data_IF_390931310657
#
_entry.id   IF_390931310657
#
_cell.length_a   1.000
_cell.length_b   1.000
_cell.length_c   1.000
_cell.angle_alpha   90.00
_cell.angle_beta   90.00
_cell.angle_gamma   90.00
#
_symmetry.space_group_name_H-M   'P 1'
#
loop_
_entity.id
_entity.type
_entity.pdbx_description
1 polymer ?
#
# COMPACT_ATOMS: atom_id res chain seq x y z
N UNK A 1 -33.90 -82.38 47.40
CA UNK A 1 -33.10 -81.65 46.85
C UNK A 1 -34.04 -81.29 45.09
N UNK A 2 -34.41 -80.02 45.31
CA UNK A 2 -33.43 -79.43 44.68
C UNK A 2 -33.34 -79.58 42.92
N UNK A 3 -33.85 -78.70 41.95
CA UNK A 3 -34.14 -77.05 41.57
C UNK A 3 -35.09 -76.95 40.39
N UNK A 4 -35.80 -75.81 40.52
CA UNK A 4 -36.27 -75.24 39.45
C UNK A 4 -35.27 -74.63 38.56
N UNK A 5 -35.57 -74.36 37.24
CA UNK A 5 -34.98 -73.47 36.40
C UNK A 5 -36.23 -72.90 35.67
N UNK A 6 -36.30 -71.46 35.80
CA UNK A 6 -37.31 -70.60 34.82
C UNK A 6 -36.99 -70.07 34.22
N UNK A 7 -37.40 -69.90 32.85
CA UNK A 7 -36.92 -68.58 31.38
C UNK A 7 -37.82 -68.00 31.34
N UNK A 8 -38.60 -67.11 32.00
CA UNK A 8 -38.33 -65.90 30.87
C UNK A 8 -38.58 -65.45 29.72
N UNK A 9 -39.68 -64.76 29.46
CA UNK A 9 -39.95 -64.03 28.40
C UNK A 9 -39.52 -63.10 28.63
N UNK A 10 -38.78 -62.45 27.49
CA UNK A 10 -38.35 -60.88 27.38
C UNK A 10 -39.26 -60.01 26.17
N UNK A 11 -39.84 -59.50 27.05
CA UNK A 11 -40.56 -58.20 26.10
C UNK A 11 -39.64 -57.34 25.78
N UNK A 12 -39.58 -57.03 24.51
CA UNK A 12 -39.03 -56.25 23.84
C UNK A 12 -39.81 -54.90 23.56
N UNK A 13 -38.92 -53.79 25.12
CA UNK A 13 -39.79 -52.23 25.22
C UNK A 13 -39.17 -51.84 23.82
N UNK A 14 -38.78 -51.54 22.80
CA UNK A 14 -39.23 -50.22 22.00
C UNK A 14 -39.08 -48.93 22.66
N UNK A 15 -37.98 -48.51 23.36
CA UNK A 15 -37.22 -47.13 23.44
C UNK A 15 -37.69 -46.42 22.31
N UNK A 16 -38.74 -46.02 21.96
CA UNK A 16 -38.60 -44.81 21.22
C UNK A 16 -37.69 -43.64 21.51
N UNK A 17 -36.51 -43.45 21.38
CA UNK A 17 -35.86 -42.74 21.39
C UNK A 17 -36.38 -40.85 20.97
N UNK A 18 -36.34 -39.75 22.09
CA UNK A 18 -36.68 -38.64 21.66
C UNK A 18 -35.81 -37.95 20.12
N UNK A 19 -36.48 -37.62 19.30
CA UNK A 19 -36.02 -36.68 17.89
C UNK A 19 -35.42 -35.44 18.98
N UNK A 20 -33.97 -35.15 18.79
CA UNK A 20 -33.61 -33.95 19.84
C UNK A 20 -34.19 -32.52 19.04
N UNK A 21 -34.90 -31.34 19.62
CA UNK A 21 -34.97 -30.64 18.92
C UNK A 21 -33.97 -29.96 18.36
N UNK A 22 -33.79 -29.85 17.24
CA UNK A 22 -32.44 -29.12 16.47
C UNK A 22 -32.53 -27.86 16.73
N UNK A 23 -30.69 -27.98 16.96
CA UNK A 23 -30.34 -26.34 17.48
C UNK A 23 -31.15 -25.24 16.52
N UNK A 24 -31.64 -24.97 17.10
CA UNK A 24 -32.43 -23.38 16.17
C UNK A 24 -31.47 -22.54 16.57
N UNK A 25 -31.19 -22.34 15.34
CA UNK A 25 -29.81 -21.16 14.93
C UNK A 25 -30.06 -19.60 15.72
N UNK A 26 -29.04 -19.42 16.42
CA UNK A 26 -29.49 -17.74 17.40
C UNK A 26 -29.96 -17.11 16.81
N UNK A 27 -29.20 -16.58 15.85
CA UNK A 27 -29.49 -15.70 14.77
C UNK A 27 -31.08 -15.07 14.16
N UNK A 28 -32.16 -16.57 14.08
CA UNK A 28 -32.96 -16.80 13.35
C UNK A 28 -34.10 -15.69 14.20
N UNK A 29 -33.38 -15.87 15.63
CA UNK A 29 -34.80 -14.77 16.40
C UNK A 29 -34.58 -13.14 16.57
N UNK A 30 -33.46 -12.82 15.52
CA UNK A 30 -32.86 -11.32 15.49
C UNK A 30 -33.82 -10.38 14.92
N UNK A 31 -33.65 -9.25 15.10
CA UNK A 31 -34.33 -8.20 14.31
C UNK A 31 -34.28 -8.61 12.91
N UNK A 32 -35.42 -8.59 12.22
CA UNK A 32 -35.30 -8.50 10.45
C UNK A 32 -34.60 -7.31 9.88
N UNK A 33 -33.44 -7.51 9.27
CA UNK A 33 -33.10 -6.41 8.47
C UNK A 33 -34.36 -6.36 7.61
N UNK A 34 -34.19 -5.09 6.58
CA UNK A 34 -35.29 -4.67 5.38
C UNK A 34 -35.34 -5.75 4.42
N UNK A 35 -36.00 -5.54 3.60
CA UNK A 35 -36.24 -6.46 2.48
C UNK A 35 -34.80 -5.84 2.04
N UNK A 36 -34.62 -4.64 1.53
CA UNK A 36 -33.80 -3.96 0.62
C UNK A 36 -32.23 -4.02 1.09
N UNK A 37 -32.38 -4.27 2.49
CA UNK A 37 -31.04 -5.24 3.10
C UNK A 37 -30.50 -6.32 2.93
N UNK A 38 -31.23 -7.19 2.92
CA UNK A 38 -31.47 -8.86 2.28
C UNK A 38 -31.18 -8.73 0.71
N UNK A 39 -31.61 -7.78 -0.12
CA UNK A 39 -31.31 -7.54 -1.16
C UNK A 39 -29.92 -8.07 -1.52
N UNK A 40 -29.45 -6.36 -1.18
CA UNK A 40 -27.90 -5.81 -1.16
C UNK A 40 -27.29 -6.83 -0.58
N UNK A 41 -26.92 -7.09 0.76
CA UNK A 41 -26.50 -8.54 1.34
C UNK A 41 -26.51 -9.35 0.27
N UNK A 42 -27.57 -9.93 -0.58
CA UNK A 42 -27.26 -11.48 -1.00
C UNK A 42 -26.41 -10.99 -2.48
N UNK A 43 -26.73 -9.72 -2.89
CA UNK A 43 -25.92 -9.40 -4.10
C UNK A 43 -24.42 -9.28 -3.71
N UNK A 44 -24.41 -8.91 -2.88
CA UNK A 44 -22.99 -8.85 -2.21
C UNK A 44 -22.60 -10.07 -2.11
N UNK A 45 -23.06 -11.31 -1.46
CA UNK A 45 -22.34 -12.59 -1.55
C UNK A 45 -22.41 -13.12 -2.46
N UNK A 46 -23.35 -12.97 -3.65
CA UNK A 46 -23.31 -13.13 -4.99
C UNK A 46 -22.29 -12.97 -5.74
N UNK A 47 -22.08 -11.93 -5.85
CA UNK A 47 -20.71 -11.21 -6.54
C UNK A 47 -19.27 -12.06 -6.13
N UNK A 48 -19.21 -11.84 -3.98
CA UNK A 48 -18.03 -12.81 -3.82
C UNK A 48 -17.86 -14.05 -4.78
N UNK A 49 -18.85 -14.55 -4.97
CA UNK A 49 -18.82 -16.52 -5.08
C UNK A 49 -18.63 -16.08 -6.51
N UNK A 50 -19.21 -15.34 -7.67
CA UNK A 50 -19.37 -15.07 -8.85
C UNK A 50 -17.85 -14.79 -9.49
N UNK A 51 -17.27 -14.18 -8.43
CA UNK A 51 -15.87 -13.55 -8.86
C UNK A 51 -14.90 -14.88 -8.53
N UNK A 52 -14.84 -15.10 -7.81
CA UNK A 52 -14.16 -16.32 -7.22
C UNK A 52 -14.30 -17.37 -8.23
N UNK A 53 -15.46 -17.88 -8.69
CA UNK A 53 -15.20 -18.39 -9.88
C UNK A 53 -14.48 -18.69 -11.03
N UNK A 54 -14.11 -17.04 -11.34
CA UNK A 54 -13.13 -16.72 -12.62
C UNK A 54 -11.97 -16.59 -12.02
N UNK A 55 -11.66 -17.24 -10.54
CA UNK A 55 -10.07 -16.72 -10.06
C UNK A 55 -9.43 -18.21 -10.20
N UNK A 56 -8.09 -18.14 -10.03
CA UNK A 56 -6.74 -18.96 -9.66
C UNK A 56 -6.86 -18.93 -8.38
N UNK A 57 -6.30 -20.11 -7.39
CA UNK A 57 -6.21 -20.07 -5.93
C UNK A 57 -4.71 -18.63 -5.65
N UNK A 58 -4.06 -18.84 -6.94
CA UNK A 58 -2.91 -17.66 -6.77
C UNK A 58 -3.32 -16.12 -6.79
N UNK A 59 -4.56 -16.06 -7.41
CA UNK A 59 -4.84 -14.64 -7.50
C UNK A 59 -5.99 -14.83 -5.91
N UNK A 60 -5.86 -15.16 -5.07
CA UNK A 60 -6.74 -15.05 -3.98
C UNK A 60 -6.54 -13.59 -3.59
N UNK A 61 -5.55 -12.53 -3.37
CA UNK A 61 -5.75 -11.27 -3.06
C UNK A 61 -6.48 -10.44 -3.69
N UNK A 62 -7.30 -10.72 -4.99
CA UNK A 62 -8.17 -10.33 -5.91
C UNK A 62 -9.84 -10.41 -5.36
N UNK A 63 -9.65 -10.79 -3.95
CA UNK A 63 -11.32 -10.92 -3.08
C UNK A 63 -10.81 -9.87 -1.95
N UNK A 64 -9.95 -9.62 -2.03
CA UNK A 64 -9.28 -8.55 -0.66
C UNK A 64 -10.74 -7.11 -0.56
N UNK A 65 -10.99 -6.83 -2.14
CA UNK A 65 -12.06 -5.55 -1.79
C UNK A 65 -13.43 -6.02 -1.54
N UNK A 66 -13.86 -7.05 -1.58
CA UNK A 66 -15.14 -7.52 -0.47
C UNK A 66 -14.95 -6.94 0.77
N UNK A 67 -14.11 -7.29 1.32
CA UNK A 67 -14.35 -7.27 3.04
C UNK A 67 -14.08 -5.65 3.16
N UNK A 68 -13.86 -6.12 4.35
CA UNK A 68 -13.68 -4.37 5.51
C UNK A 68 -12.69 -4.63 6.09
N UNK A 69 -11.92 -3.08 6.05
CA UNK A 69 -10.32 -2.70 6.75
C UNK A 69 -10.29 -3.24 7.66
N UNK A 70 -11.65 -3.64 8.91
CA UNK A 70 -11.69 -4.15 9.89
C UNK A 70 -11.04 -5.34 10.18
N UNK A 71 -11.66 -6.45 9.34
CA UNK A 71 -11.68 -7.75 8.93
C UNK A 71 -10.36 -8.08 8.52
N UNK A 72 -9.95 -7.55 7.45
CA UNK A 72 -8.54 -7.29 7.20
C UNK A 72 -7.29 -7.44 8.05
N UNK A 73 -7.74 -6.50 9.12
CA UNK A 73 -6.45 -6.33 10.41
C UNK A 73 -6.30 -6.97 11.15
N UNK A 74 -7.67 -8.34 10.80
CA UNK A 74 -7.79 -9.61 12.07
C UNK A 74 -6.87 -11.15 11.42
N UNK A 75 -6.44 -11.11 10.16
CA UNK A 75 -5.47 -12.10 9.38
C UNK A 75 -4.45 -11.69 8.58
N UNK A 76 -3.67 -12.42 9.22
CA UNK A 76 -1.87 -12.55 8.15
C UNK A 76 -2.41 -12.56 6.69
N UNK A 77 -1.31 -12.01 6.24
CA UNK A 77 -1.64 -12.75 4.63
C UNK A 77 -2.03 -13.92 4.25
N UNK A 78 -0.52 -15.12 4.80
CA UNK A 78 -0.50 -15.87 3.95
C UNK A 78 -1.59 -16.93 4.45
N UNK A 79 -2.16 -16.67 5.72
CA UNK A 79 -3.90 -17.14 6.22
C UNK A 79 -4.74 -16.80 5.60
N UNK A 80 -4.83 -16.03 5.06
CA UNK A 80 -5.88 -15.37 3.91
C UNK A 80 -5.89 -15.64 2.61
N UNK A 81 -4.17 -15.72 2.33
CA UNK A 81 -3.97 -16.75 1.03
C UNK A 81 -4.75 -18.46 0.82
N UNK A 82 -4.40 -18.71 1.82
CA UNK A 82 -4.81 -20.44 2.34
C UNK A 82 -6.28 -19.82 2.03
N UNK A 83 -7.04 -19.58 3.09
CA UNK A 83 -8.14 -19.86 2.98
C UNK A 83 -9.39 -19.22 2.30
N UNK A 84 -8.46 -18.05 1.12
CA UNK A 84 -9.58 -17.96 -0.05
C UNK A 84 -9.22 -18.44 -1.11
N UNK A 85 -8.10 -19.45 -1.42
CA UNK A 85 -7.64 -20.56 -2.27
C UNK A 85 -8.63 -21.14 -2.23
N UNK A 86 -8.77 -22.17 -0.87
CA UNK A 86 -9.35 -22.66 -0.74
C UNK A 86 -10.72 -22.11 -1.28
N UNK A 87 -11.84 -21.18 -0.28
CA UNK A 87 -12.94 -20.87 -0.97
C UNK A 87 -12.98 -21.08 -2.60
N UNK A 88 -12.04 -20.11 -3.05
CA UNK A 88 -11.83 -20.53 -4.95
C UNK A 88 -11.78 -21.99 -5.37
N UNK A 89 -11.38 -22.55 -4.79
CA UNK A 89 -11.64 -24.20 -5.11
C UNK A 89 -12.29 -24.65 -4.79
N UNK A 90 -13.21 -24.52 -3.51
CA UNK A 90 -14.73 -24.95 -3.23
C UNK A 90 -15.53 -24.62 -3.99
N UNK A 91 -15.50 -23.49 -4.68
CA UNK A 91 -16.68 -22.38 -5.87
C UNK A 91 -16.51 -23.15 -7.04
N UNK A 92 -15.06 -23.08 -7.24
CA UNK A 92 -14.87 -24.12 -8.64
C UNK A 92 -15.24 -25.09 -8.83
N UNK A 93 -15.52 -26.24 -7.42
CA UNK A 93 -16.26 -27.69 -7.53
C UNK A 93 -17.40 -27.34 -7.08
N UNK A 94 -18.36 -26.20 -7.21
CA UNK A 94 -19.88 -26.33 -7.66
C UNK A 94 -20.20 -26.06 -5.51
N UNK A 95 -19.36 -26.63 -4.46
CA UNK A 95 -19.77 -26.73 -3.86
C UNK A 95 -21.27 -25.29 -3.16
N UNK A 96 -21.11 -24.52 -3.93
CA UNK A 96 -22.01 -22.96 -3.48
C UNK A 96 -22.98 -22.64 -4.66
N UNK A 97 -23.16 -24.19 -5.71
CA UNK A 97 -24.25 -23.82 -6.75
C UNK A 97 -25.66 -24.19 -6.00
N UNK A 98 -25.57 -24.61 -5.17
CA UNK A 98 -27.36 -25.16 -4.20
C UNK A 98 -27.20 -24.03 -2.92
N UNK A 99 -26.42 -22.54 -2.86
CA UNK A 99 -26.65 -22.11 -1.60
C UNK A 99 -28.01 -21.18 -1.50
N UNK A 100 -28.58 -21.58 -0.17
CA UNK A 100 -29.95 -21.11 -0.26
C UNK A 100 -29.06 -19.96 0.58
N UNK A 101 -30.48 -18.38 0.53
CA UNK A 101 -30.77 -17.31 1.33
C UNK A 101 -31.76 -17.67 2.37
N UNK A 102 -31.62 -17.68 3.37
CA UNK A 102 -32.67 -18.03 4.63
C UNK A 102 -33.34 -16.54 4.95
N UNK A 103 -32.46 -15.40 4.73
CA UNK A 103 -32.81 -13.94 5.15
C UNK A 103 -31.87 -13.44 6.14
N UNK A 104 -32.55 -11.78 6.68
CA UNK A 104 -31.20 -11.27 6.65
C UNK A 104 -31.71 -10.51 8.56
N UNK A 105 -30.70 -10.61 9.16
CA UNK A 105 -31.09 -9.91 10.47
C UNK A 105 -30.03 -8.34 10.79
N UNK A 106 -30.78 -7.82 11.36
CA UNK A 106 -30.08 -6.44 12.29
C UNK A 106 -30.19 -6.76 13.51
N UNK A 107 -28.57 -7.22 13.91
CA UNK A 107 -28.29 -7.36 15.37
C UNK A 107 -27.78 -6.01 15.85
N UNK A 108 -27.91 -4.87 15.26
CA UNK A 108 -27.10 -3.73 15.90
C UNK A 108 -26.63 -2.94 14.66
N UNK A 109 -25.07 -2.57 14.62
CA UNK A 109 -24.52 -2.02 14.18
C UNK A 109 -24.33 -3.08 12.09
N UNK A 110 -23.69 -4.24 13.01
CA UNK A 110 -23.67 -5.13 11.54
C UNK A 110 -25.05 -5.67 10.76
N UNK A 111 -24.93 -6.65 10.00
CA UNK A 111 -25.78 -7.05 9.39
C UNK A 111 -25.36 -8.76 9.11
N UNK A 112 -26.48 -9.57 8.89
CA UNK A 112 -26.24 -11.09 9.19
C UNK A 112 -26.90 -11.14 7.59
N UNK A 113 -25.93 -12.00 6.95
CA UNK A 113 -26.98 -12.69 6.13
C UNK A 113 -27.10 -14.41 6.36
N UNK A 114 -28.13 -15.39 6.39
CA UNK A 114 -28.26 -16.55 6.83
C UNK A 114 -28.53 -17.10 5.34
N UNK A 115 -27.65 -18.06 5.60
CA UNK A 115 -27.47 -18.56 4.21
C UNK A 115 -27.38 -20.52 4.76
N UNK A 116 -27.66 -20.93 3.89
CA UNK A 116 -27.14 -22.82 3.92
C UNK A 116 -26.55 -22.98 2.71
N UNK A 117 -25.38 -23.81 2.75
CA UNK A 117 -24.42 -23.80 2.41
C UNK A 117 -23.73 -25.68 2.08
N UNK A 118 -24.64 -26.34 1.12
CA UNK A 118 -24.22 -28.02 1.25
C UNK A 118 -25.15 -28.32 2.91
N UNK A 119 -26.21 -28.02 3.22
CA UNK A 119 -26.74 -27.97 4.30
C UNK A 119 -25.97 -27.77 5.66
N UNK A 120 -25.24 -27.13 5.44
CA UNK A 120 -24.38 -26.21 6.80
C UNK A 120 -25.44 -24.73 6.63
N UNK A 121 -25.64 -24.62 7.45
CA UNK A 121 -26.51 -23.06 8.06
C UNK A 121 -24.85 -22.10 8.58
N UNK A 122 -25.26 -20.97 7.56
CA UNK A 122 -23.98 -20.19 7.99
C UNK A 122 -24.72 -19.07 8.29
N UNK A 123 -23.99 -17.80 8.76
CA UNK A 123 -24.99 -16.33 9.20
C UNK A 123 -23.25 -15.17 9.21
N UNK A 124 -23.65 -14.97 7.97
CA UNK A 124 -22.20 -14.14 7.16
C UNK A 124 -22.29 -12.51 7.52
N UNK A 125 -21.24 -11.97 8.76
CA UNK A 125 -21.76 -10.65 8.78
C UNK A 125 -21.10 -9.66 8.09
N UNK A 126 -21.90 -8.69 7.90
CA UNK A 126 -21.31 -7.22 7.32
C UNK A 126 -21.35 -6.28 7.72
N UNK A 127 -19.90 -5.09 7.84
CA UNK A 127 -20.20 -4.09 8.00
C UNK A 127 -20.34 -3.02 7.54
N UNK A 128 -21.04 -1.96 7.69
CA UNK A 128 -21.33 -0.44 6.84
C UNK A 128 -19.74 0.19 6.29
N UNK A 129 -19.50 0.52 5.25
CA UNK A 129 -18.29 1.08 4.82
C UNK A 129 -18.77 2.22 3.75
N UNK A 130 -18.09 3.18 3.37
CA UNK A 130 -18.46 4.18 2.23
C UNK A 130 -19.09 3.47 1.08
N UNK A 131 -18.90 2.67 0.66
CA UNK A 131 -19.20 1.78 -0.81
C UNK A 131 -20.21 0.75 -0.31
N UNK A 132 -20.65 0.80 0.87
CA UNK A 132 -22.11 -0.03 0.72
C UNK A 132 -21.59 -0.78 2.22
N UNK A 133 -21.98 -2.11 1.84
CA UNK A 133 -21.50 -3.05 2.46
C UNK A 133 -20.22 -4.22 2.70
N UNK A 134 -19.43 -4.67 3.52
CA UNK A 134 -18.39 -5.41 3.39
C UNK A 134 -18.77 -6.70 3.97
N UNK A 135 -17.69 -7.53 4.03
CA UNK A 135 -17.74 -8.67 4.77
C UNK A 135 -16.84 -7.86 6.22
N UNK A 136 -17.26 -8.28 7.02
CA UNK A 136 -16.81 -8.29 8.63
C UNK A 136 -15.96 -9.31 9.49
N UNK A 137 -15.90 -10.66 8.65
CA UNK A 137 -15.07 -11.86 9.24
C UNK A 137 -14.95 -12.89 8.03
N UNK A 138 -13.62 -12.94 7.70
CA UNK A 138 -12.91 -13.32 6.38
C UNK A 138 -12.90 -14.83 6.78
N UNK A 139 -12.73 -15.63 7.56
CA UNK A 139 -12.82 -17.08 7.83
C UNK A 139 -14.71 -17.28 7.27
N UNK A 140 -15.64 -16.44 8.16
CA UNK A 140 -17.10 -16.80 8.09
C UNK A 140 -17.38 -16.45 6.27
N UNK A 141 -17.14 -15.47 5.91
CA UNK A 141 -17.18 -15.32 4.48
C UNK A 141 -17.11 -16.43 3.33
N UNK A 142 -15.82 -17.17 4.56
CA UNK A 142 -15.36 -18.16 3.34
C UNK A 142 -15.62 -19.27 3.76
N UNK A 143 -16.78 -19.71 4.52
CA UNK A 143 -17.51 -20.59 4.59
C UNK A 143 -17.22 -21.43 6.04
N UNK A 144 -16.21 -20.69 6.96
CA UNK A 144 -16.22 -21.48 8.18
C UNK A 144 -17.68 -20.85 9.16
N UNK A 145 -18.52 -21.61 8.67
CA UNK A 145 -19.66 -21.32 9.85
C UNK A 145 -19.57 -21.85 11.12
N UNK A 146 -19.07 -22.55 11.41
CA UNK A 146 -18.63 -22.89 12.85
C UNK A 146 -18.01 -21.95 14.15
N UNK A 147 -17.48 -20.89 13.05
CA UNK A 147 -17.10 -19.92 14.14
C UNK A 147 -17.78 -18.93 14.69
N UNK A 148 -18.06 -18.76 15.94
CA UNK A 148 -18.97 -17.40 15.92
C UNK A 148 -17.99 -15.82 16.17
N UNK A 149 -18.72 -15.12 15.60
CA UNK A 149 -18.36 -14.14 15.39
C UNK A 149 -18.90 -12.95 16.16
N UNK A 150 -18.09 -11.87 16.31
CA UNK A 150 -18.36 -10.25 17.41
C UNK A 150 -19.56 -9.68 16.87
N UNK A 151 -20.94 -9.77 17.28
CA UNK A 151 -21.82 -8.76 16.74
C UNK A 151 -21.75 -7.36 16.83
N UNK A 152 -20.73 -6.67 17.96
CA UNK A 152 -20.24 -5.36 17.75
C UNK A 152 -19.51 -5.11 16.62
N UNK A 153 -19.01 -5.49 16.03
CA UNK A 153 -18.04 -5.50 14.93
C UNK A 153 -16.42 -5.28 15.02
N UNK A 154 -16.07 -5.45 14.20
CA UNK A 154 -14.81 -5.48 14.46
C UNK A 154 -14.36 -3.86 14.16
N UNK A 155 -13.11 -3.49 14.78
CA UNK A 155 -12.02 -1.93 14.66
C UNK A 155 -11.16 -2.33 13.42
N UNK A 156 -11.14 -1.26 12.62
CA UNK A 156 -9.72 -1.17 11.76
C UNK A 156 -8.45 -0.95 12.76
N UNK A 157 -7.21 -2.05 12.34
CA UNK A 157 -5.69 -1.32 13.13
C UNK A 157 -5.67 -0.11 12.28
N UNK A 158 -4.87 0.14 13.35
CA UNK A 158 -3.88 1.56 12.70
C UNK A 158 -2.38 1.12 13.61
N UNK A 159 -1.68 1.19 12.83
CA UNK A 159 -1.37 1.64 11.11
C UNK A 159 -2.46 0.28 10.80
N UNK A 160 -3.28 0.98 8.89
CA UNK A 160 -3.90 -0.24 8.19
C UNK A 160 -2.86 -1.14 8.58
N UNK A 161 -3.64 -2.76 8.25
CA UNK A 161 -2.50 -3.93 7.74
C UNK A 161 -2.39 -3.86 5.91
N UNK A 162 -1.23 -4.75 5.96
CA UNK A 162 -0.74 -4.98 4.53
C UNK A 162 -1.90 -5.34 3.63
N UNK A 163 -2.78 -6.33 3.85
CA UNK A 163 -4.38 -6.58 3.42
C UNK A 163 -5.00 -5.27 3.09
N UNK A 164 -5.18 -4.55 4.16
CA UNK A 164 -6.10 -3.69 4.08
C UNK A 164 -5.47 -2.09 2.84
N UNK A 165 -4.47 -2.45 3.18
CA UNK A 165 -3.36 -0.93 1.87
C UNK A 165 -3.73 -2.18 0.44
N UNK A 166 -3.68 -3.33 0.36
CA UNK A 166 -3.57 -4.01 -0.57
C UNK A 166 -5.10 -3.81 -1.75
N UNK A 167 -6.25 -4.35 -0.52
CA UNK A 167 -7.32 -3.42 -1.40
C UNK A 167 -8.00 -2.13 -1.30
N UNK A 168 -7.09 -1.49 -0.80
CA UNK A 168 -6.88 -0.15 -1.39
C UNK A 168 -6.16 0.43 -2.67
N UNK A 169 -5.26 -0.66 -2.96
CA UNK A 169 -4.62 -0.87 -4.15
C UNK A 169 -5.76 -0.90 -5.67
N UNK A 170 -6.67 -1.76 -5.38
CA UNK A 170 -7.72 -2.36 -5.56
C UNK A 170 -8.86 -1.57 -5.90
N UNK A 171 -9.27 -0.47 -5.58
CA UNK A 171 -9.83 0.11 -5.47
C UNK A 171 -10.18 1.52 -6.48
N UNK A 172 -11.23 0.96 -6.86
CA UNK A 172 -11.00 1.97 -8.07
C UNK A 172 -11.46 3.30 -7.99
N UNK A 173 -12.48 3.62 -6.89
CA UNK A 173 -12.95 4.60 -6.12
C UNK A 173 -11.84 5.43 -5.31
N UNK A 174 -10.50 4.64 -4.86
CA UNK A 174 -9.63 5.41 -3.92
C UNK A 174 -9.08 6.49 -4.49
N UNK A 175 -8.59 7.73 -4.01
CA UNK A 175 -7.80 8.86 -4.38
C UNK A 175 -6.57 8.35 -4.60
N UNK A 176 -5.75 9.35 -5.52
CA UNK A 176 -4.47 9.22 -5.31
C UNK A 176 -3.33 9.22 -4.63
N UNK A 177 -3.57 10.25 -3.35
CA UNK A 177 -3.52 10.21 -2.17
C UNK A 177 -3.47 8.78 -1.02
N UNK A 178 -4.69 8.21 -1.12
CA UNK A 178 -4.78 6.86 -0.41
C UNK A 178 -4.10 5.89 -1.15
N UNK A 179 -4.13 5.43 -2.47
CA UNK A 179 -3.12 4.36 -3.19
C UNK A 179 -2.00 4.98 -3.12
N UNK A 180 -1.60 6.15 -3.05
CA UNK A 180 0.16 6.29 -2.74
C UNK A 180 0.46 5.93 -1.46
N UNK A 181 -0.50 6.09 -0.22
CA UNK A 181 -0.40 5.78 0.96
C UNK A 181 -0.43 4.40 1.23
N UNK A 182 -1.13 3.87 0.41
CA UNK A 182 -0.84 1.92 0.36
C UNK A 182 -0.07 1.64 -0.16
N UNK A 183 1.04 2.17 -1.76
CA UNK A 183 1.49 1.85 -2.09
C UNK A 183 3.36 1.93 -1.26
N UNK A 184 3.61 2.84 -0.36
CA UNK A 184 4.31 2.98 0.77
C UNK A 184 4.06 2.43 1.67
N UNK A 185 2.75 1.80 2.34
CA UNK A 185 2.92 0.80 3.70
C UNK A 185 3.32 -0.28 2.74
N UNK A 186 3.09 -0.77 1.21
CA UNK A 186 3.73 -1.79 1.14
C UNK A 186 5.06 -2.46 1.09
N UNK A 187 6.00 -0.85 1.07
CA UNK A 187 7.58 -0.83 1.24
C UNK A 187 7.82 -1.32 2.79
N UNK A 188 6.75 -0.62 3.79
CA UNK A 188 7.05 -1.01 5.01
C UNK A 188 7.11 -3.00 5.84
N UNK A 189 6.26 -3.47 4.68
CA UNK A 189 6.16 -5.19 4.95
C UNK A 189 7.37 -5.89 4.16
N UNK A 190 7.68 -5.05 2.91
CA UNK A 190 9.24 -5.95 2.17
C UNK A 190 8.41 -6.68 1.24
N UNK A 191 7.90 -6.87 0.84
CA UNK A 191 6.76 -7.86 -0.33
C UNK A 191 6.77 -7.47 -1.53
N UNK A 192 8.04 -7.64 -2.28
CA UNK A 192 8.41 -7.41 -3.49
C UNK A 192 7.22 -8.02 -4.92
N UNK A 193 6.76 -8.87 -4.42
CA UNK A 193 6.18 -9.79 -5.25
C UNK A 193 4.82 -8.84 -5.20
N UNK A 194 4.03 -8.50 -4.46
CA UNK A 194 2.56 -7.68 -4.28
C UNK A 194 3.21 -6.07 -4.66
N UNK A 195 4.05 -5.57 -4.43
CA UNK A 195 4.49 -4.43 -5.07
C UNK A 195 4.82 -4.61 -6.69
N UNK A 196 5.49 -5.67 -7.08
CA UNK A 196 6.12 -5.27 -8.53
C UNK A 196 4.47 -5.86 -9.07
N UNK A 197 3.86 -6.93 -8.99
CA UNK A 197 2.73 -7.13 -9.32
C UNK A 197 1.47 -5.96 -9.39
N UNK A 198 1.42 -5.05 -9.00
CA UNK A 198 0.28 -3.75 -8.73
C UNK A 198 1.19 -2.79 -9.52
N UNK A 199 2.79 -2.85 -9.75
CA UNK A 199 3.04 -1.31 -10.51
C UNK A 199 2.90 -1.87 -11.87
N UNK A 200 2.98 -3.23 -12.25
CA UNK A 200 2.81 -3.48 -14.16
C UNK A 200 1.53 -3.05 -14.82
N UNK A 201 0.16 -2.96 -14.12
CA UNK A 201 -1.10 -2.36 -14.66
C UNK A 201 -1.43 -0.91 -14.25
N UNK A 202 -0.66 -0.35 -13.22
CA UNK A 202 -0.80 0.84 -12.59
C UNK A 202 -0.58 2.28 -13.86
N UNK A 203 -1.70 3.32 -14.25
CA UNK A 203 -1.37 4.36 -15.19
C UNK A 203 -1.47 5.22 -13.78
N UNK A 204 -1.76 5.79 -13.22
CA UNK A 204 -0.98 6.83 -12.19
C UNK A 204 0.42 6.66 -12.06
N UNK A 205 1.16 8.47 -12.41
CA UNK A 205 2.58 8.17 -12.52
C UNK A 205 3.07 8.18 -10.95
N UNK A 206 2.15 8.61 -10.13
CA UNK A 206 2.83 8.57 -8.80
C UNK A 206 2.11 7.42 -7.72
N UNK A 207 1.16 6.50 -8.51
CA UNK A 207 1.16 5.65 -7.53
C UNK A 207 2.01 4.68 -8.05
N UNK A 208 1.92 4.37 -9.11
CA UNK A 208 3.28 3.70 -9.96
C UNK A 208 4.37 4.08 -9.49
N UNK A 209 4.95 5.19 -9.03
CA UNK A 209 6.25 5.50 -8.76
C UNK A 209 6.13 4.80 -6.85
N UNK A 210 4.95 5.22 -6.31
CA UNK A 210 4.92 4.71 -4.75
C UNK A 210 5.25 3.30 -4.83
N UNK A 211 5.00 2.26 -5.32
CA UNK A 211 4.79 0.91 -5.61
C UNK A 211 6.18 0.15 -5.89
N UNK A 212 6.70 0.94 -7.15
CA UNK A 212 8.55 0.18 -8.01
C UNK A 212 9.38 0.89 -6.60
N UNK A 213 8.81 2.13 -5.96
CA UNK A 213 9.90 2.68 -4.66
C UNK A 213 9.96 1.25 -3.63
N UNK A 214 8.72 0.81 -3.04
CA UNK A 214 8.50 -0.38 -2.32
C UNK A 214 8.87 -1.61 -2.88
N UNK A 215 8.85 -1.87 -4.01
CA UNK A 215 9.90 -3.35 -4.74
C UNK A 215 11.29 -2.98 -4.39
N UNK A 216 12.05 -1.49 -4.61
CA UNK A 216 13.10 -1.12 -4.59
C UNK A 216 13.39 -1.77 -2.87
N UNK A 217 12.78 -0.84 -2.14
CA UNK A 217 13.06 -1.34 -0.65
C UNK A 217 12.65 -2.69 -0.09
N UNK A 218 12.47 -3.54 -1.27
CA UNK A 218 12.24 -4.97 -0.67
C UNK A 218 12.94 -6.15 -1.70
N UNK A 219 14.22 -5.30 -2.03
CA UNK A 219 15.30 -5.77 -2.75
C UNK A 219 15.24 -5.81 -4.65
N UNK A 220 14.18 -5.31 -5.10
CA UNK A 220 14.46 -4.94 -6.03
C UNK A 220 15.62 -3.79 -6.48
N UNK A 221 15.59 -3.48 -8.02
CA UNK A 221 16.41 -2.38 -8.54
C UNK A 221 16.04 -1.52 -8.41
N UNK A 222 16.37 -0.32 -8.34
CA UNK A 222 16.14 1.39 -8.45
C UNK A 222 15.87 1.98 -9.42
N UNK A 223 16.26 1.86 -10.36
CA UNK A 223 16.72 2.11 -11.46
C UNK A 223 14.70 2.28 -12.14
N UNK A 224 14.11 1.13 -11.99
CA UNK A 224 12.71 1.07 -12.19
C UNK A 224 11.94 2.43 -11.44
N UNK A 225 11.81 2.53 -10.26
CA UNK A 225 10.68 3.93 -9.55
C UNK A 225 11.91 4.41 -10.03
N UNK A 226 13.29 4.99 -10.30
CA UNK A 226 13.44 6.42 -10.64
C UNK A 226 12.96 6.30 -12.52
N UNK A 227 13.12 6.03 -12.84
CA UNK A 227 12.06 5.86 -14.35
C UNK A 227 10.83 6.29 -14.51
N UNK A 228 10.42 5.96 -13.40
CA UNK A 228 8.67 6.20 -13.45
C UNK A 228 8.86 7.75 -12.34
N UNK A 229 9.56 8.06 -11.38
CA UNK A 229 9.34 9.01 -10.62
C UNK A 229 8.98 10.30 -11.17
N UNK A 230 7.73 11.02 -11.03
CA UNK A 230 7.19 12.00 -11.61
C UNK A 230 8.09 13.24 -11.90
N UNK A 231 8.10 14.38 -13.04
CA UNK A 231 9.11 15.25 -13.04
C UNK A 231 8.61 16.71 -13.40
N UNK A 232 7.08 16.29 -14.10
CA UNK A 232 6.16 17.66 -14.64
C UNK A 232 5.83 18.23 -13.15
N UNK A 233 5.69 19.48 -13.45
CA UNK A 233 5.36 20.65 -12.44
C UNK A 233 4.15 20.64 -11.81
N UNK A 234 2.94 20.03 -12.43
CA UNK A 234 1.57 19.54 -12.02
C UNK A 234 1.50 18.50 -11.21
N UNK A 235 1.84 17.13 -11.56
CA UNK A 235 2.29 16.28 -10.79
C UNK A 235 2.82 16.41 -9.56
N UNK A 236 3.78 17.10 -9.53
CA UNK A 236 4.64 17.22 -8.35
C UNK A 236 3.61 18.17 -7.01
N UNK A 237 3.13 19.27 -8.07
CA UNK A 237 2.51 20.24 -7.43
C UNK A 237 1.14 19.18 -6.19
N UNK A 238 0.37 18.67 -7.60
CA UNK A 238 -0.36 17.97 -6.99
C UNK A 238 -0.60 16.66 -5.90
N UNK A 239 0.84 15.96 -5.87
CA UNK A 239 0.96 14.84 -4.45
C UNK A 239 1.49 15.91 -3.34
N UNK A 240 2.56 16.70 -3.54
CA UNK A 240 2.78 18.03 -2.27
C UNK A 240 1.74 18.79 -1.28
N UNK A 241 0.25 19.06 -2.46
CA UNK A 241 -0.38 19.38 -1.93
C UNK A 241 -1.46 18.63 -0.82
N UNK A 242 -1.53 17.50 -1.67
CA UNK A 242 -2.61 16.07 -0.83
C UNK A 242 -1.92 15.55 0.04
N UNK A 243 -0.60 15.26 0.49
CA UNK A 243 0.33 14.65 1.01
C UNK A 243 1.82 14.47 1.16
N UNK A 244 2.09 15.77 1.65
CA UNK A 244 3.60 16.02 1.64
C UNK A 244 4.54 15.24 2.58
N UNK A 245 4.07 14.38 3.64
CA UNK A 245 4.97 13.25 4.26
C UNK A 245 5.29 12.24 3.06
N UNK A 246 4.15 12.15 2.32
CA UNK A 246 4.20 10.83 1.41
C UNK A 246 4.99 11.39 0.08
N UNK A 247 5.24 12.84 -0.19
CA UNK A 247 5.82 13.29 -1.30
C UNK A 247 7.98 12.90 -1.15
N UNK A 248 7.61 13.71 0.46
CA UNK A 248 8.91 13.75 0.79
C UNK A 248 9.15 12.33 1.21
N UNK A 249 9.25 11.14 1.16
CA UNK A 249 9.28 10.00 1.55
C UNK A 249 9.81 9.59 -0.33
N UNK A 250 9.08 9.78 -1.33
CA UNK A 250 9.86 9.65 -2.27
C UNK A 250 10.64 10.66 -3.09
N UNK A 251 10.75 11.83 -2.68
CA UNK A 251 11.92 12.26 -2.93
C UNK A 251 13.44 11.89 -2.47
N UNK A 252 13.00 12.01 -1.27
CA UNK A 252 14.39 11.12 -0.34
C UNK A 252 14.83 10.01 -0.77
N UNK A 253 13.42 9.05 -1.32
CA UNK A 253 13.83 7.66 -2.37
C UNK A 253 14.85 7.95 -3.64
N UNK A 254 14.26 9.27 -4.37
CA UNK A 254 14.94 8.94 -5.60
C UNK A 254 16.24 9.88 -5.34
N UNK A 255 16.40 10.57 -4.28
CA UNK A 255 18.20 10.92 -3.78
C UNK A 255 18.65 9.68 -3.64
N UNK A 256 17.90 8.72 -2.93
CA UNK A 256 19.01 7.47 -1.87
C UNK A 256 19.09 6.27 -3.43
N UNK A 257 18.36 6.57 -4.52
CA UNK A 257 18.85 5.40 -5.78
C UNK A 257 19.71 6.35 -6.22
N UNK A 258 19.95 7.53 -6.93
CA UNK A 258 20.74 8.54 -7.28
C UNK A 258 22.09 8.38 -6.64
N UNK A 259 22.05 8.39 -5.28
CA UNK A 259 23.50 8.48 -4.75
C UNK A 259 23.87 6.64 -4.38
N UNK A 260 23.13 5.73 -4.64
CA UNK A 260 23.40 4.03 -5.00
C UNK A 260 23.81 3.65 -5.78
N UNK A 261 22.90 4.30 -6.99
CA UNK A 261 22.94 3.90 -8.33
C UNK A 261 24.67 4.34 -9.57
N UNK A 262 25.18 3.59 -9.92
CA UNK A 262 26.74 3.34 -10.71
C UNK A 262 26.00 4.36 -12.10
N UNK A 263 24.73 4.15 -12.37
CA UNK A 263 24.38 4.85 -13.56
C UNK A 263 24.37 7.32 -13.03
N UNK A 264 23.88 7.78 -14.31
CA UNK A 264 23.48 8.82 -14.39
C UNK A 264 22.12 9.35 -14.16
N UNK A 265 21.53 8.37 -14.42
CA UNK A 265 19.92 8.15 -15.04
C UNK A 265 19.17 8.82 -14.08
N UNK A 266 19.13 8.09 -12.66
CA UNK A 266 18.95 8.54 -11.51
C UNK A 266 19.62 10.16 -11.18
N UNK A 267 20.48 10.21 -11.03
CA UNK A 267 20.89 11.95 -10.83
C UNK A 267 19.82 12.92 -11.54
N UNK A 268 20.15 12.44 -13.17
CA UNK A 268 19.26 13.51 -14.15
C UNK A 268 18.02 13.70 -13.71
N UNK A 269 17.19 12.52 -13.42
CA UNK A 269 15.91 12.20 -12.98
C UNK A 269 15.67 13.08 -12.00
N UNK A 270 16.17 13.31 -10.63
CA UNK A 270 16.24 14.42 -9.62
C UNK A 270 16.98 15.90 -9.81
N UNK A 271 17.70 15.81 -10.62
CA UNK A 271 17.69 17.51 -11.05
C UNK A 271 16.81 17.98 -11.82
N UNK A 272 16.29 17.28 -12.87
CA UNK A 272 15.07 17.76 -13.94
C UNK A 272 14.06 17.43 -12.70
N UNK A 273 13.60 16.69 -11.88
CA UNK A 273 12.28 17.12 -10.90
C UNK A 273 12.12 18.29 -10.26
N UNK A 274 13.57 18.59 -9.39
CA UNK A 274 13.80 19.90 -8.92
C UNK A 274 13.65 21.20 -9.45
N UNK A 275 14.31 20.94 -11.02
CA UNK A 275 14.07 22.54 -11.64
C UNK A 275 12.49 22.28 -12.38
N UNK A 276 11.85 21.29 -12.28
CA UNK A 276 10.29 21.11 -13.04
C UNK A 276 9.43 21.60 -11.66
N UNK A 277 9.69 21.62 -10.69
CA UNK A 277 9.45 21.62 -9.41
C UNK A 277 8.54 23.01 -9.10
N UNK A 278 7.81 23.54 -8.51
CA UNK A 278 7.46 24.87 -7.94
C UNK A 278 8.06 25.28 -6.74
N UNK A 279 7.83 26.08 -6.55
CA UNK A 279 8.95 27.04 -5.11
C UNK A 279 8.45 25.86 -4.21
N UNK A 280 7.07 25.69 -3.59
CA UNK A 280 7.39 25.14 -2.67
C UNK A 280 7.28 23.08 -2.57
N UNK A 281 6.80 22.73 -3.16
CA UNK A 281 7.99 21.41 -3.38
C UNK A 281 9.06 21.18 -3.83
N UNK A 282 9.78 22.08 -4.53
CA UNK A 282 10.92 21.93 -4.64
C UNK A 282 12.03 22.32 -3.25
N UNK A 283 11.30 22.87 -2.37
CA UNK A 283 11.76 23.07 -1.15
C UNK A 283 12.58 21.81 -0.20
N UNK A 284 11.47 20.77 -0.78
CA UNK A 284 11.82 19.37 -0.20
C UNK A 284 13.17 18.96 -0.90
N UNK A 285 13.41 19.23 -2.32
CA UNK A 285 14.82 18.74 -2.91
C UNK A 285 16.44 19.12 -2.33
N UNK A 286 16.07 20.31 -1.37
CA UNK A 286 17.58 21.26 -1.01
C UNK A 286 18.09 20.56 -0.54
N UNK A 287 18.13 19.40 0.45
CA UNK A 287 18.60 18.70 1.64
C UNK A 287 19.25 17.70 0.54
N UNK A 288 18.28 17.22 0.01
CA UNK A 288 18.89 15.65 -1.00
C UNK A 288 19.49 16.31 -2.25
N UNK A 289 19.63 17.17 -2.82
CA UNK A 289 20.71 17.87 -3.82
C UNK A 289 21.84 18.30 -3.00
N UNK A 290 22.09 18.92 -1.98
CA UNK A 290 23.50 19.12 -1.56
C UNK A 290 24.37 17.80 -0.71
N UNK A 291 23.00 16.63 -0.64
CA UNK A 291 23.55 15.34 -0.17
C UNK A 291 24.53 14.73 -1.14
N UNK A 292 23.57 14.83 -1.76
CA UNK A 292 24.22 14.01 -3.58
C UNK A 292 25.43 14.72 -3.93
N UNK A 293 25.27 16.06 -4.26
CA UNK A 293 26.79 16.77 -4.25
C UNK A 293 28.33 16.49 -3.87
N UNK A 294 27.49 16.03 -2.20
CA UNK A 294 28.97 16.02 -1.52
C UNK A 294 29.08 14.55 -2.21
N UNK A 295 28.27 13.64 -2.25
CA UNK A 295 27.94 12.41 -2.57
C UNK A 295 28.67 11.94 -3.74
N UNK A 296 28.00 13.15 -5.26
CA UNK A 296 28.41 12.07 -6.09
C UNK A 296 28.71 13.75 -7.07
N UNK A 297 29.81 14.69 -6.58
CA UNK A 297 29.94 15.64 -7.17
C UNK A 297 30.37 16.10 -8.95
N UNK A 298 30.59 14.91 -9.16
CA UNK A 298 30.39 14.29 -10.59
C UNK A 298 29.31 14.31 -11.62
N UNK A 299 28.37 13.48 -11.18
CA UNK A 299 26.98 13.53 -11.51
C UNK A 299 26.27 14.38 -11.84
N UNK A 300 26.36 15.14 -10.68
CA UNK A 300 25.39 16.76 -10.46
C UNK A 300 25.82 17.79 -11.40
N UNK A 301 27.56 17.84 -11.16
CA UNK A 301 28.10 18.63 -13.04
C UNK A 301 27.80 18.17 -14.12
N UNK A 302 27.92 16.84 -14.46
CA UNK A 302 27.24 16.27 -15.61
C UNK A 302 26.26 16.54 -16.17
N UNK A 303 24.81 16.07 -14.67
CA UNK A 303 23.73 16.34 -14.57
C UNK A 303 23.37 17.97 -15.12
N UNK A 304 24.44 18.94 -14.61
CA UNK A 304 23.87 20.47 -14.86
C UNK A 304 24.29 20.83 -16.51
N UNK A 305 25.52 20.01 -17.11
CA UNK A 305 25.87 20.35 -17.96
C UNK A 305 24.84 19.63 -19.31
N UNK A 306 24.10 18.69 -19.27
CA UNK A 306 23.52 17.63 -20.04
C UNK A 306 22.34 18.75 -20.37
N UNK A 307 21.72 18.84 -19.14
CA UNK A 307 20.56 19.83 -18.95
C UNK A 307 21.05 20.93 -19.77
N UNK A 308 22.01 21.99 -19.40
CA UNK A 308 22.48 22.67 -20.28
C UNK A 308 21.29 24.62 -19.50
N UNK A 309 20.60 24.46 -18.64
CA UNK A 309 20.06 25.47 -18.01
C UNK A 309 21.05 26.88 -17.43
N UNK A 310 20.70 28.10 -17.81
CA UNK A 310 21.60 29.19 -17.60
C UNK A 310 21.37 29.22 -16.16
N UNK A 311 22.21 29.48 -15.46
CA UNK A 311 22.33 29.78 -13.77
C UNK A 311 21.26 30.50 -13.37
N UNK A 312 20.96 31.77 -14.32
CA UNK A 312 19.80 32.35 -13.31
C UNK A 312 18.50 32.18 -13.60
N UNK A 313 18.24 30.98 -14.43
CA UNK A 313 16.81 30.13 -14.80
C UNK A 313 17.12 28.48 -13.91
N UNK A 314 17.93 28.41 -13.88
CA UNK A 314 18.66 26.84 -12.99
C UNK A 314 18.45 27.00 -11.55
N UNK A 315 17.56 26.58 -10.92
CA UNK A 315 16.47 26.83 -9.65
C UNK A 315 17.75 25.53 -8.75
N UNK A 316 18.21 24.78 -9.26
CA UNK A 316 19.58 23.72 -8.82
C UNK A 316 20.94 24.15 -8.88
N UNK A 317 21.33 24.54 -9.05
CA UNK A 317 22.31 25.41 -9.36
C UNK A 317 22.32 26.22 -8.21
N UNK A 318 21.25 27.23 -8.42
CA UNK A 318 20.61 28.33 -7.55
C UNK A 318 20.76 27.56 -5.82
N UNK A 319 20.38 26.68 -5.88
CA UNK A 319 19.89 26.05 -4.51
C UNK A 319 21.14 25.11 -3.94
N UNK A 320 22.23 24.86 -4.84
CA UNK A 320 23.97 23.88 -4.67
C UNK A 320 24.44 24.99 -4.33
N UNK A 321 24.58 26.63 -5.08
CA UNK A 321 25.61 27.23 -5.18
C UNK A 321 25.20 28.32 -3.34
N UNK A 322 24.38 28.67 -3.27
CA UNK A 322 23.55 28.77 -2.18
C UNK A 322 23.47 27.90 -0.94
N UNK A 323 24.00 26.79 -1.16
CA UNK A 323 24.12 26.00 0.37
C UNK A 323 25.55 25.83 0.39
N UNK A 324 26.20 25.55 -0.25
CA UNK A 324 27.90 25.62 -0.53
C UNK A 324 28.76 26.45 -0.62
N UNK A 325 28.45 28.19 -0.73
CA UNK A 325 29.39 28.27 -0.62
C UNK A 325 30.05 28.74 0.74
N UNK A 326 31.34 29.28 0.61
CA UNK A 326 32.47 29.26 1.72
C UNK A 326 33.15 27.58 2.07
N UNK A 327 31.69 26.26 1.76
CA UNK A 327 32.51 25.36 1.97
C UNK A 327 33.45 25.05 1.40
N UNK A 328 34.70 25.24 1.25
CA UNK A 328 35.86 25.37 0.85
C UNK A 328 36.46 23.50 0.60
N UNK A 329 36.20 23.02 2.20
CA UNK A 329 35.84 21.66 2.40
C UNK A 329 35.04 20.86 1.84
N UNK A 330 34.28 20.82 1.02
CA UNK A 330 33.23 20.10 0.94
C UNK A 330 34.26 19.75 -0.87
N UNK A 331 34.00 17.82 -0.58
CA UNK A 331 33.92 17.16 -1.98
C UNK A 331 33.37 18.01 -3.50
N UNK A 332 32.06 18.56 -3.43
CA UNK A 332 31.38 19.13 -4.29
C UNK A 332 32.36 21.18 -5.18
N UNK A 333 32.88 21.35 -4.06
CA UNK A 333 33.45 22.60 -3.70
C UNK A 333 35.01 22.29 -4.78
N UNK A 334 35.54 21.44 -3.94
CA UNK A 334 36.78 20.90 -4.55
C UNK A 334 36.83 20.28 -6.14
N UNK A 335 35.89 19.39 -6.50
CA UNK A 335 35.53 18.85 -7.44
C UNK A 335 34.97 19.87 -8.64
N UNK A 336 34.31 20.82 -8.72
CA UNK A 336 34.19 22.26 -9.70
C UNK A 336 35.62 23.29 -9.38
N UNK A 337 36.35 23.23 -8.68
CA UNK A 337 37.52 23.81 -8.68
C UNK A 337 38.05 23.25 -9.68
N UNK A 338 38.55 21.65 -9.68
CA UNK A 338 39.43 21.33 -10.46
C UNK A 338 39.11 21.30 -11.74
N UNK A 339 37.61 21.07 -11.92
CA UNK A 339 37.32 21.44 -13.32
C UNK A 339 37.00 22.30 -13.71
N UNK A 340 37.06 23.14 -13.14
CA UNK A 340 37.32 25.12 -13.64
C UNK A 340 38.09 25.45 -14.11
N UNK A 341 39.57 24.93 -13.83
CA UNK A 341 40.57 24.93 -14.83
C UNK A 341 40.76 24.53 -16.21
N UNK A 342 39.70 23.22 -16.45
CA UNK A 342 39.83 22.76 -17.90
C UNK A 342 39.68 23.52 -18.83
N UNK A 343 38.98 22.60 -19.91
CA UNK A 343 38.28 23.78 -21.11
C UNK A 343 37.30 22.98 -21.30
N UNK A 344 35.86 22.96 -22.53
CA UNK A 344 34.95 22.49 -22.66
C UNK A 344 33.44 23.14 -21.78
N UNK A 345 32.55 22.52 -21.91
CA UNK A 345 31.19 22.64 -21.67
C UNK A 345 31.41 21.84 -19.74
N UNK A 346 31.69 21.50 -19.31
CA UNK A 346 32.06 20.91 -17.78
C UNK A 346 32.71 22.00 -16.86
N UNK A 347 33.87 22.34 -17.77
CA UNK A 347 34.51 23.60 -16.93
C UNK A 347 34.10 25.14 -17.65
N UNK A 348 32.95 25.10 -17.93
CA UNK A 348 32.31 26.10 -18.11
C UNK A 348 31.45 26.51 -17.38
N UNK A 349 30.50 25.38 -16.76
CA UNK A 349 29.37 25.67 -16.06
C UNK A 349 30.19 25.40 -14.30
N UNK A 350 31.64 24.58 -14.33
CA UNK A 350 32.24 25.19 -13.20
C UNK A 350 32.64 26.04 -12.57
N UNK A 351 33.35 26.93 -13.80
CA UNK A 351 33.96 28.44 -13.26
C UNK A 351 33.09 29.04 -12.96
N UNK A 352 31.53 29.05 -13.75
CA UNK A 352 30.54 29.95 -13.46
C UNK A 352 29.64 29.98 -12.54
N UNK A 353 29.61 28.20 -11.72
CA UNK A 353 29.64 28.24 -10.36
C UNK A 353 30.39 28.45 -9.55
N UNK A 354 31.61 28.55 -9.84
CA UNK A 354 32.71 29.32 -8.67
C UNK A 354 32.41 30.79 -8.90
N UNK A 355 32.51 31.62 -9.53
CA UNK A 355 31.95 33.04 -9.89
C UNK A 355 30.51 33.53 -8.72
N UNK A 356 29.81 33.07 -9.11
CA UNK A 356 28.75 33.02 -8.20
C UNK A 356 28.67 32.27 -6.52
N UNK A 357 29.65 31.19 -5.95
CA UNK A 357 29.55 30.83 -5.00
C UNK A 357 30.84 32.24 -4.26
N UNK A 358 31.79 32.44 -5.01
CA UNK A 358 32.78 33.74 -4.98
C UNK A 358 31.86 35.13 -4.58
N UNK A 359 30.87 35.16 -5.16
CA UNK A 359 30.52 36.39 -5.11
C UNK A 359 29.04 36.15 -4.03
N UNK A 360 28.23 35.54 -3.44
CA UNK A 360 27.93 34.48 -2.26
C UNK A 360 28.59 35.12 -1.18
N UNK A 361 29.95 34.33 -1.07
CA UNK A 361 30.93 34.85 0.12
C UNK A 361 31.31 36.04 0.74
N UNK A 362 30.92 36.76 -0.47
CA UNK A 362 31.17 38.55 -0.55
C UNK A 362 29.92 39.00 -0.07
N UNK A 363 28.99 38.70 -0.08
CA UNK A 363 27.09 38.92 0.13
C UNK A 363 27.08 38.71 1.59
N UNK A 364 27.26 37.26 2.09
CA UNK A 364 26.89 36.50 3.22
C UNK A 364 28.19 36.02 4.03
N UNK A 365 29.30 37.00 4.37
CA UNK A 365 30.71 35.81 4.58
C UNK A 365 30.23 34.97 5.87
N UNK A 366 30.69 33.71 5.74
CA UNK A 366 30.50 32.66 6.63
C UNK A 366 30.73 33.24 8.15
N UNK A 367 29.59 32.73 8.58
CA UNK A 367 29.41 32.63 9.82
C UNK A 367 31.17 32.65 10.76
N UNK A 368 31.82 33.28 11.64
CA UNK A 368 33.34 32.90 12.33
C UNK A 368 33.36 31.80 13.03
N UNK A 369 33.73 30.18 12.81
CA UNK A 369 33.69 29.49 13.73
C UNK A 369 33.45 29.55 15.49
N UNK A 370 32.31 29.16 15.62
CA UNK A 370 31.85 29.25 17.14
C UNK A 370 33.07 29.00 18.16
N UNK A 371 33.31 30.02 19.12
CA UNK A 371 34.50 29.72 19.85
C UNK A 371 34.63 28.66 20.87
N UNK A 372 35.30 27.76 20.16
CA UNK A 372 35.55 26.47 21.31
C UNK A 372 35.92 26.83 22.68
N UNK A 373 35.95 27.84 22.98
CA UNK A 373 36.89 28.23 24.23
C UNK A 373 35.37 29.19 24.92
N UNK A 374 34.52 28.90 26.06
CA UNK A 374 33.70 29.84 26.53
C UNK A 374 34.62 30.85 27.27
#
# INVERSE_FOLDING_TARGET
MRSRSLVLFIMLVAVSLPILPGCRDEYEKMQKASDRDLQTLTERYKALIAEAKGLKPEDALQLLHHFSTASLSSIQTEDFKNKAGKFIADVAAGKYDKMEIRGAREPGRLRLLLVTVDKAKGNIPFAPSPDGWKFDDVDVAFGNFEKKFNLKGSTPAYPPSLLSSVAVLQDAQATVKERVQAALRVATVQDRAIAERFAGPEKDPWVKASLLYAAWKSGAACEPFADAFPIERDPQTQLYDADVDSYQVLVTGIHDCAAASAKLAPTLRLYKSCYQADEKPRSVYVQSLVNLASAKPEYVLKAAVQHNYKYEEDPVANILVGALHGETGNPFFQYISKHAKEKGATAKVAKEWLEKMAARDQEEPAEPPANPNP
#
